data_IF_304345364316
#
_entry.id   IF_304345364316
#
_cell.length_a   1.000
_cell.length_b   1.000
_cell.length_c   1.000
_cell.angle_alpha   90.00
_cell.angle_beta   90.00
_cell.angle_gamma   90.00
#
_symmetry.space_group_name_H-M   'P 1'
#
loop_
_entity.id
_entity.type
_entity.pdbx_description
1 polymer ?
#
# COMPACT_ATOMS: atom_id res chain seq x y z
N UNK A 1 -53.43 10.30 2.26
CA UNK A 1 -54.98 10.76 2.65
C UNK A 1 -55.22 9.67 3.86
N UNK A 2 -54.43 9.33 4.98
CA UNK A 2 -55.60 8.37 5.79
C UNK A 2 -56.00 9.16 7.11
N UNK A 3 -57.77 8.95 6.99
CA UNK A 3 -58.67 9.39 8.04
C UNK A 3 -58.45 8.42 9.31
N UNK A 4 -58.03 9.43 10.41
CA UNK A 4 -57.89 8.94 11.77
C UNK A 4 -59.40 9.40 12.29
N UNK A 5 -59.94 8.47 12.82
CA UNK A 5 -61.07 8.16 13.72
C UNK A 5 -60.47 8.68 15.27
N UNK A 6 -61.18 9.69 15.85
CA UNK A 6 -60.73 10.19 17.16
C UNK A 6 -61.79 9.29 18.23
N UNK A 7 -61.11 8.72 19.11
CA UNK A 7 -61.83 7.62 20.35
C UNK A 7 -60.82 8.71 21.20
N UNK A 8 -62.47 9.19 22.36
CA UNK A 8 -61.50 9.46 23.45
C UNK A 8 -60.98 8.79 24.75
N UNK A 9 -59.82 8.57 24.19
CA UNK A 9 -58.52 8.11 25.11
C UNK A 9 -57.47 8.74 25.21
N UNK A 10 -57.00 8.51 26.53
CA UNK A 10 -56.04 9.44 27.13
C UNK A 10 -54.39 9.23 26.66
N UNK A 11 -54.04 10.26 26.02
CA UNK A 11 -53.24 10.49 25.21
C UNK A 11 -51.84 10.11 26.48
N UNK A 12 -51.28 8.67 26.14
CA UNK A 12 -49.89 8.27 26.87
C UNK A 12 -48.96 8.73 25.55
N UNK A 13 -48.21 9.91 26.38
CA UNK A 13 -47.34 10.54 25.86
C UNK A 13 -45.96 9.93 26.18
N UNK A 14 -45.55 8.76 25.23
CA UNK A 14 -44.70 7.98 25.43
C UNK A 14 -43.06 9.11 25.40
N UNK A 15 -42.28 9.35 26.05
CA UNK A 15 -41.30 9.70 26.49
C UNK A 15 -40.45 9.70 25.70
N UNK A 16 -40.34 10.26 24.47
CA UNK A 16 -39.41 10.63 22.84
C UNK A 16 -38.15 9.66 24.10
N UNK A 17 -37.56 8.33 23.81
CA UNK A 17 -36.49 7.50 23.89
C UNK A 17 -35.29 8.70 22.63
N UNK A 18 -34.78 9.19 22.98
CA UNK A 18 -34.10 9.54 22.18
C UNK A 18 -33.00 8.74 21.28
N UNK A 19 -33.33 8.44 19.84
CA UNK A 19 -32.51 7.61 19.22
C UNK A 19 -30.92 7.21 19.67
N UNK A 20 -31.13 5.89 20.21
CA UNK A 20 -29.99 5.20 20.78
C UNK A 20 -28.17 6.45 19.44
N UNK A 21 -27.67 7.07 20.40
CA UNK A 21 -26.19 7.96 19.92
C UNK A 21 -26.03 6.58 19.80
N UNK A 22 -25.67 5.97 18.47
CA UNK A 22 -24.56 5.03 17.90
C UNK A 22 -23.85 6.29 18.18
N UNK A 23 -22.04 5.78 18.31
CA UNK A 23 -20.61 6.17 18.05
C UNK A 23 -20.82 6.45 16.86
N UNK A 24 -20.09 7.69 16.43
CA UNK A 24 -19.72 8.01 14.98
C UNK A 24 -18.78 6.59 14.51
N UNK A 25 -19.52 6.18 13.19
CA UNK A 25 -18.70 5.29 12.26
C UNK A 25 -17.29 5.13 12.04
N UNK A 26 -16.36 4.42 12.15
CA UNK A 26 -15.15 4.22 12.22
C UNK A 26 -14.78 4.00 10.79
N UNK A 27 -13.88 5.50 10.27
CA UNK A 27 -13.34 5.45 8.57
C UNK A 27 -12.43 5.33 8.45
N UNK A 28 -12.60 4.12 7.19
CA UNK A 28 -11.30 4.02 6.99
C UNK A 28 -10.88 4.56 5.65
N UNK A 29 -9.41 4.38 5.00
CA UNK A 29 -9.27 4.68 3.13
C UNK A 29 -8.27 3.79 2.84
N UNK A 30 -8.55 3.32 1.76
CA UNK A 30 -8.05 1.97 1.67
C UNK A 30 -7.73 2.28 0.33
N UNK A 31 -7.30 1.32 -0.88
CA UNK A 31 -7.01 1.22 -2.35
C UNK A 31 -8.49 1.81 -3.31
N UNK A 32 -8.82 1.86 -4.27
CA UNK A 32 -8.91 2.36 -5.48
C UNK A 32 -10.47 1.06 -5.57
N UNK A 33 -10.83 0.02 -4.19
CA UNK A 33 -12.06 -0.31 -4.07
C UNK A 33 -12.18 -1.76 -4.51
N UNK A 34 -10.90 -2.18 -5.53
CA UNK A 34 -11.08 -3.57 -6.14
C UNK A 34 -9.79 -4.42 -5.18
N UNK A 35 -9.06 -3.60 -4.62
CA UNK A 35 -7.99 -4.25 -4.33
C UNK A 35 -7.48 -4.97 -2.94
N UNK A 36 -6.67 -4.98 -2.64
CA UNK A 36 -5.83 -5.88 -1.32
C UNK A 36 -6.04 -5.43 0.12
N UNK A 37 -5.91 -4.14 -0.33
CA UNK A 37 -5.70 -3.00 1.31
C UNK A 37 -7.52 -2.98 1.11
N UNK A 38 -8.54 -3.23 0.70
CA UNK A 38 -9.92 -2.97 0.47
C UNK A 38 -10.21 -3.81 1.18
N UNK A 39 -10.01 -5.54 1.18
CA UNK A 39 -10.12 -6.29 1.50
C UNK A 39 -9.66 -6.63 3.07
N UNK A 40 -8.14 -6.15 3.41
CA UNK A 40 -7.63 -5.74 4.25
C UNK A 40 -8.72 -4.83 5.54
N UNK A 41 -9.29 -3.75 4.88
CA UNK A 41 -9.86 -2.83 5.57
C UNK A 41 -11.55 -3.31 6.22
N UNK A 42 -12.11 -4.20 5.13
CA UNK A 42 -13.39 -5.13 5.20
C UNK A 42 -13.20 -6.24 6.44
N UNK A 43 -11.71 -6.60 6.34
CA UNK A 43 -11.53 -7.74 8.09
C UNK A 43 -11.63 -6.72 8.97
N UNK A 44 -10.74 -5.45 9.31
CA UNK A 44 -11.12 -4.95 10.05
C UNK A 44 -12.30 -4.11 10.80
N UNK A 45 -13.06 -4.07 9.60
CA UNK A 45 -14.56 -3.31 9.81
C UNK A 45 -15.18 -4.18 10.67
N UNK A 46 -15.18 -5.28 10.04
CA UNK A 46 -15.62 -6.85 10.78
C UNK A 46 -15.44 -6.93 12.11
N UNK A 47 -14.33 -6.89 12.11
CA UNK A 47 -13.71 -7.01 13.54
C UNK A 47 -14.10 -6.41 14.90
N UNK A 48 -14.10 -4.59 14.24
CA UNK A 48 -14.62 -3.83 15.07
C UNK A 48 -16.06 -3.64 15.60
N UNK A 49 -16.65 -4.36 14.14
CA UNK A 49 -18.31 -4.70 14.78
C UNK A 49 -18.45 -5.89 15.71
N UNK A 50 -17.62 -6.91 15.54
CA UNK A 50 -18.16 -7.94 16.69
C UNK A 50 -17.39 -7.49 18.14
N UNK A 51 -16.27 -6.98 17.75
CA UNK A 51 -15.47 -6.67 19.20
C UNK A 51 -15.92 -5.44 19.99
N UNK A 52 -17.28 -4.24 19.16
CA UNK A 52 -17.62 -3.47 20.18
C UNK A 52 -18.79 -3.35 20.71
N UNK A 53 -19.27 -3.27 21.78
CA UNK A 53 -21.05 -3.34 22.90
C UNK A 53 -21.59 -2.55 21.80
N UNK A 54 -21.97 -1.98 21.58
CA UNK A 54 -22.33 -1.31 20.66
C UNK A 54 -22.13 -1.56 19.22
N UNK A 55 -21.59 -2.54 18.73
CA UNK A 55 -21.63 -2.65 17.24
C UNK A 55 -21.01 -1.66 16.42
N UNK A 56 -20.28 -0.72 16.84
CA UNK A 56 -19.78 -0.10 15.70
C UNK A 56 -19.54 -0.35 14.34
N UNK A 57 -20.39 0.54 13.79
CA UNK A 57 -20.14 0.65 12.30
C UNK A 57 -19.29 1.08 11.90
N UNK A 58 -18.60 0.67 10.62
CA UNK A 58 -17.31 1.02 9.98
C UNK A 58 -17.54 1.97 7.86
N UNK A 59 -16.83 2.76 7.81
CA UNK A 59 -16.98 3.04 6.73
C UNK A 59 -15.53 2.81 5.79
N UNK A 60 -15.58 2.31 4.75
CA UNK A 60 -14.46 2.17 4.01
C UNK A 60 -14.62 2.85 2.42
N UNK A 61 -14.36 3.78 2.94
CA UNK A 61 -13.43 5.27 1.14
C UNK A 61 -12.39 4.90 0.41
N UNK A 62 -12.86 5.03 -0.81
CA UNK A 62 -11.94 4.51 -1.54
C UNK A 62 -10.82 5.80 -1.67
N UNK A 63 -9.05 5.24 -1.86
CA UNK A 63 -8.56 6.42 -2.28
C UNK A 63 -8.27 6.97 -3.81
N UNK A 64 -7.34 8.03 -3.85
CA UNK A 64 -6.55 7.73 -5.22
C UNK A 64 -5.76 7.07 -5.64
N UNK A 65 -4.76 7.16 -4.23
CA UNK A 65 -3.58 6.65 -4.15
C UNK A 65 -3.16 6.23 -3.12
N UNK A 66 -2.12 6.25 -2.25
CA UNK A 66 -1.35 5.76 -1.11
C UNK A 66 -0.99 7.35 -0.48
N UNK A 67 -0.49 8.02 -0.94
CA UNK A 67 -0.73 9.43 -1.04
C UNK A 67 -1.60 10.29 -0.33
N UNK A 68 -2.88 10.08 -1.25
CA UNK A 68 -4.35 10.28 -0.88
C UNK A 68 -4.40 9.91 0.79
N UNK A 69 -4.43 8.91 0.98
CA UNK A 69 -4.71 8.17 1.92
C UNK A 69 -4.02 8.66 3.71
N UNK A 70 -2.98 8.85 2.93
CA UNK A 70 -1.79 9.63 4.41
C UNK A 70 -2.74 10.64 4.58
N UNK A 71 -2.69 11.84 3.74
CA UNK A 71 -3.08 13.19 3.56
C UNK A 71 -4.69 13.05 4.44
N UNK A 72 -5.18 12.17 4.11
CA UNK A 72 -6.98 12.05 4.64
C UNK A 72 -6.92 11.95 6.24
N UNK A 73 -5.98 11.26 6.56
CA UNK A 73 -5.31 11.49 7.86
C UNK A 73 -4.94 12.59 8.81
N UNK A 74 -4.44 13.34 7.73
CA UNK A 74 -4.01 14.55 8.40
C UNK A 74 -4.92 15.66 7.94
N UNK A 75 -5.90 15.63 7.79
CA UNK A 75 -7.20 16.62 7.49
C UNK A 75 -8.07 15.86 8.45
N UNK A 76 -7.92 14.13 8.85
CA UNK A 76 -9.07 14.25 10.11
C UNK A 76 -10.26 13.88 9.16
N UNK A 77 -10.15 13.61 7.39
CA UNK A 77 -11.43 13.10 6.66
C UNK A 77 -11.67 11.32 7.06
N UNK A 78 -10.35 10.96 7.24
CA UNK A 78 -10.78 9.60 7.97
C UNK A 78 -9.70 9.34 9.16
N UNK A 79 -9.95 8.32 10.41
CA UNK A 79 -9.40 7.76 11.29
C UNK A 79 -8.38 6.82 10.91
N UNK A 80 -8.82 6.15 9.96
CA UNK A 80 -7.65 5.10 9.68
C UNK A 80 -7.06 4.89 8.39
N UNK A 81 -5.89 4.88 7.69
CA UNK A 81 -5.63 4.81 6.38
C UNK A 81 -4.80 3.29 6.52
N UNK A 82 -5.02 2.86 4.94
CA UNK A 82 -4.03 1.65 4.26
C UNK A 82 -2.95 2.35 3.51
N UNK A 83 -1.67 2.43 3.40
CA UNK A 83 -0.71 2.64 2.25
C UNK A 83 0.58 2.00 2.24
N UNK A 84 0.88 1.34 1.06
CA UNK A 84 2.03 0.25 0.32
C UNK A 84 2.80 1.48 -0.12
N UNK A 85 4.17 1.23 -0.29
CA UNK A 85 5.00 0.84 0.46
C UNK A 85 5.15 1.25 2.14
N UNK A 86 4.90 0.34 2.91
CA UNK A 86 5.03 0.76 4.39
C UNK A 86 5.84 2.36 4.56
N UNK A 87 6.98 1.52 4.21
CA UNK A 87 8.48 2.56 4.07
C UNK A 87 8.03 4.20 3.85
N UNK A 88 7.21 4.50 2.75
CA UNK A 88 6.54 5.42 2.04
C UNK A 88 5.96 6.71 2.82
N UNK A 89 5.33 6.04 4.17
CA UNK A 89 4.76 7.09 5.11
C UNK A 89 5.18 7.68 6.06
N UNK A 90 6.78 7.33 6.42
CA UNK A 90 7.69 7.89 6.94
C UNK A 90 7.97 9.73 6.08
N UNK A 91 7.97 9.46 4.63
CA UNK A 91 7.91 10.83 4.03
C UNK A 91 7.24 11.43 4.02
N UNK A 92 5.88 10.95 4.08
CA UNK A 92 4.17 11.92 4.95
C UNK A 92 4.55 12.20 6.02
N UNK A 93 5.29 11.34 6.88
CA UNK A 93 5.69 12.16 8.58
C UNK A 93 6.68 13.19 8.31
N UNK A 94 7.67 13.09 7.57
CA UNK A 94 8.36 14.06 7.05
C UNK A 94 7.99 15.27 6.48
N UNK A 95 7.70 15.08 5.59
CA UNK A 95 7.21 16.13 4.46
C UNK A 95 8.22 16.00 3.69
N UNK A 96 8.36 15.17 3.30
CA UNK A 96 9.48 14.78 2.01
C UNK A 96 9.15 13.83 0.54
N UNK A 97 9.31 13.74 0.17
CA UNK A 97 9.02 13.27 -1.44
C UNK A 97 7.67 13.56 -1.81
N UNK A 98 6.87 12.95 -2.02
CA UNK A 98 5.29 13.55 -2.17
C UNK A 98 5.12 14.39 -1.89
N UNK A 99 5.16 14.76 -0.34
CA UNK A 99 4.49 15.30 1.08
C UNK A 99 5.40 16.50 1.10
N UNK A 100 6.47 16.85 0.20
CA UNK A 100 7.57 18.14 0.23
C UNK A 100 6.98 19.31 0.59
N UNK A 101 7.30 19.92 2.08
CA UNK A 101 6.74 20.79 2.78
C UNK A 101 5.67 20.87 3.39
N UNK A 102 4.90 19.77 3.16
CA UNK A 102 3.24 19.49 3.87
C UNK A 102 3.40 18.03 4.58
N UNK A 103 3.82 18.25 5.49
CA UNK A 103 4.18 16.71 6.44
C UNK A 103 2.80 16.21 6.83
N UNK A 104 2.18 15.16 7.33
CA UNK A 104 1.28 14.39 8.00
C UNK A 104 1.39 14.89 9.93
N UNK A 105 1.00 15.60 9.88
CA UNK A 105 1.33 15.82 11.95
C UNK A 105 0.48 14.18 12.13
N UNK A 106 1.08 14.28 13.47
CA UNK A 106 0.95 13.20 14.13
C UNK A 106 0.63 11.66 13.44
N UNK A 107 0.95 11.73 12.47
CA UNK A 107 1.26 10.27 12.21
C UNK A 107 1.71 8.92 12.60
N UNK A 108 1.17 8.05 12.89
CA UNK A 108 1.59 6.71 13.50
C UNK A 108 1.47 6.06 12.92
N UNK A 109 1.79 4.41 13.38
CA UNK A 109 1.47 3.06 12.85
C UNK A 109 0.16 2.29 13.65
N UNK A 110 -0.39 1.67 13.70
CA UNK A 110 -1.27 0.36 14.33
C UNK A 110 -0.30 -0.85 14.28
N UNK A 111 -0.18 -0.93 12.70
CA UNK A 111 0.95 -2.61 12.27
C UNK A 111 1.20 -2.12 10.91
N UNK A 112 1.71 -3.32 10.33
CA UNK A 112 2.45 -2.95 9.06
C UNK A 112 1.85 -4.61 8.96
N UNK A 113 1.26 -4.76 7.73
CA UNK A 113 0.80 -6.31 7.45
C UNK A 113 1.91 -6.89 6.27
N UNK A 114 2.65 -7.95 6.37
CA UNK A 114 3.56 -8.63 5.64
C UNK A 114 3.18 -8.22 4.77
N UNK A 115 3.49 -7.70 3.17
CA UNK A 115 3.35 -8.27 1.78
C UNK A 115 4.97 -7.85 1.39
N UNK A 116 4.72 -8.33 0.15
CA UNK A 116 5.80 -8.90 -0.49
C UNK A 116 5.92 -8.25 -1.68
N UNK A 117 6.70 -7.42 -1.80
CA UNK A 117 6.26 -6.33 -3.49
C UNK A 117 8.19 -5.64 -3.62
N UNK A 118 7.99 -5.29 -5.19
CA UNK A 118 9.10 -4.37 -5.80
C UNK A 118 8.75 -3.89 -6.71
N UNK A 119 9.56 -2.33 -6.38
CA UNK A 119 9.04 -2.00 -8.27
C UNK A 119 10.73 -2.25 -8.74
N UNK A 120 10.34 -2.59 -9.92
CA UNK A 120 11.53 -2.97 -10.80
C UNK A 120 11.51 -2.07 -12.10
N UNK A 121 12.71 -1.77 -12.57
CA UNK A 121 12.35 -1.04 -14.30
C UNK A 121 12.68 -2.47 -15.02
N UNK A 122 11.99 -2.34 -15.95
CA UNK A 122 12.14 -3.63 -17.04
C UNK A 122 11.88 -3.43 -18.51
N UNK A 123 13.12 -3.60 -19.08
CA UNK A 123 13.15 -2.88 -21.16
C UNK A 123 13.01 -4.20 -21.76
N UNK A 124 12.74 -4.42 -23.33
CA UNK A 124 12.45 -4.88 -24.20
C UNK A 124 13.77 -5.61 -24.37
N UNK A 125 14.39 -6.71 -24.55
CA UNK A 125 15.53 -7.09 -24.47
C UNK A 125 16.30 -6.91 -25.59
N UNK A 126 15.67 -7.03 -27.12
CA UNK A 126 16.13 -6.69 -28.17
C UNK A 126 16.88 -4.79 -28.33
N UNK A 127 16.22 -4.33 -27.22
CA UNK A 127 17.47 -2.83 -26.99
C UNK A 127 18.40 -3.37 -26.58
N UNK A 128 18.88 -4.01 -26.14
CA UNK A 128 20.53 -4.95 -25.78
C UNK A 128 20.91 -3.66 -24.32
N UNK A 129 19.80 -2.97 -24.04
CA UNK A 129 20.03 -2.40 -22.41
C UNK A 129 19.83 -3.44 -21.36
N UNK A 130 21.20 -3.00 -20.40
CA UNK A 130 21.34 -4.37 -19.35
C UNK A 130 21.19 -3.52 -18.05
N UNK A 131 21.21 -2.09 -17.94
CA UNK A 131 21.83 -1.46 -16.57
C UNK A 131 20.67 0.02 -17.04
N UNK A 132 20.40 0.39 -16.09
CA UNK A 132 19.60 1.58 -16.04
C UNK A 132 20.69 3.31 -16.82
N UNK A 133 22.25 2.99 -16.53
CA UNK A 133 22.87 4.04 -17.03
C UNK A 133 22.85 3.48 -18.78
N UNK A 134 22.92 2.10 -19.16
CA UNK A 134 22.36 2.06 -20.95
C UNK A 134 20.95 2.64 -21.16
N UNK A 135 20.26 2.72 -20.44
CA UNK A 135 19.27 3.94 -20.65
C UNK A 135 19.24 4.99 -20.43
N UNK A 136 20.12 5.94 -19.76
CA UNK A 136 20.51 6.89 -19.73
C UNK A 136 21.37 7.17 -21.13
N UNK A 137 21.72 6.55 -21.54
CA UNK A 137 23.22 6.48 -22.72
C UNK A 137 22.46 6.36 -23.74
N UNK A 138 21.18 5.95 -23.81
CA UNK A 138 20.92 4.93 -24.72
C UNK A 138 20.32 6.49 -26.40
N UNK A 139 20.67 6.93 -27.30
CA UNK A 139 20.37 7.52 -28.20
C UNK A 139 19.19 7.76 -28.75
N UNK A 140 18.24 6.63 -28.82
CA UNK A 140 16.94 6.34 -29.76
C UNK A 140 15.61 6.99 -29.00
N UNK A 141 14.83 7.12 -29.54
CA UNK A 141 13.40 7.53 -28.35
C UNK A 141 13.24 6.40 -28.26
N UNK A 142 12.42 6.23 -26.69
CA UNK A 142 11.96 5.32 -26.24
C UNK A 142 10.84 5.69 -25.47
N UNK A 143 9.67 4.79 -25.20
CA UNK A 143 8.47 4.81 -24.62
C UNK A 143 8.47 3.80 -23.41
N UNK A 144 8.22 5.31 -22.66
CA UNK A 144 8.42 4.98 -21.17
C UNK A 144 6.94 4.38 -20.68
N UNK A 145 6.53 3.77 -20.14
CA UNK A 145 5.62 3.55 -18.99
C UNK A 145 5.31 3.80 -17.19
N UNK A 146 4.84 4.67 -16.74
CA UNK A 146 4.99 4.50 -15.36
C UNK A 146 3.82 5.04 -14.64
N UNK A 147 3.72 4.77 -13.21
CA UNK A 147 2.66 5.64 -12.81
C UNK A 147 2.50 6.90 -12.44
N UNK A 148 1.42 7.22 -12.38
CA UNK A 148 1.29 8.96 -12.29
C UNK A 148 2.30 9.60 -11.42
N UNK A 149 2.44 10.82 -11.53
CA UNK A 149 3.30 11.59 -11.18
C UNK A 149 2.55 12.54 -10.43
N UNK A 150 2.28 12.62 -9.33
CA UNK A 150 1.16 13.64 -8.53
C UNK A 150 1.42 13.00 -7.20
N UNK A 151 1.32 14.16 -5.96
CA UNK A 151 1.30 13.36 -4.67
C UNK A 151 0.72 12.45 -4.30
N UNK A 152 -0.71 11.91 -4.57
CA UNK A 152 -1.88 11.25 -4.29
C UNK A 152 -0.89 9.72 -4.82
N UNK A 153 -0.42 9.75 -5.77
CA UNK A 153 0.38 8.07 -6.11
C UNK A 153 1.53 7.92 -5.55
N UNK A 154 2.27 6.97 -5.17
CA UNK A 154 3.53 6.53 -4.99
C UNK A 154 4.25 5.84 -5.64
N UNK A 155 3.41 5.54 -6.97
CA UNK A 155 3.61 4.77 -7.80
C UNK A 155 5.22 5.29 -8.83
N UNK A 156 4.05 6.47 -9.43
CA UNK A 156 5.08 7.67 -9.71
C UNK A 156 6.03 8.12 -9.37
N UNK A 157 6.43 8.59 -8.49
CA UNK A 157 7.68 8.70 -7.49
C UNK A 157 8.16 7.57 -7.47
N UNK A 158 8.04 6.83 -6.93
CA UNK A 158 8.86 5.43 -6.86
C UNK A 158 9.52 5.36 -8.32
N UNK A 159 9.11 4.79 -8.96
CA UNK A 159 9.81 4.87 -10.70
C UNK A 159 10.55 6.28 -10.83
N UNK A 160 10.04 7.43 -10.86
CA UNK A 160 11.10 8.64 -10.92
C UNK A 160 12.07 8.48 -9.98
N UNK A 161 11.91 8.21 -8.96
CA UNK A 161 13.39 7.82 -8.01
C UNK A 161 14.34 7.28 -8.57
N UNK A 162 13.76 5.63 -9.20
CA UNK A 162 14.26 4.44 -9.45
C UNK A 162 15.10 4.94 -10.84
N UNK A 163 14.36 5.77 -11.91
CA UNK A 163 15.44 6.13 -12.78
C UNK A 163 16.24 7.18 -12.65
N UNK A 164 16.24 8.10 -11.79
CA UNK A 164 16.69 9.44 -11.49
C UNK A 164 17.93 8.70 -10.90
N UNK A 165 18.00 7.81 -9.98
CA UNK A 165 18.98 6.97 -9.28
C UNK A 165 20.00 6.52 -10.39
N UNK A 166 19.63 5.97 -11.54
CA UNK A 166 19.87 5.62 -12.74
C UNK A 166 21.03 6.77 -13.62
N UNK A 167 20.37 7.98 -13.03
CA UNK A 167 20.82 8.82 -14.30
C UNK A 167 20.33 9.58 -15.29
N UNK A 168 18.95 8.32 -15.45
CA UNK A 168 17.89 8.70 -16.59
C UNK A 168 16.72 9.51 -16.28
N UNK A 169 17.40 10.59 -17.56
CA UNK A 169 16.72 12.28 -17.17
C UNK A 169 15.00 12.02 -18.72
N UNK A 170 14.04 11.51 -18.19
CA UNK A 170 12.87 11.67 -18.91
C UNK A 170 12.35 12.59 -19.93
N UNK A 171 13.12 13.83 -19.44
CA UNK A 171 13.17 14.92 -20.28
C UNK A 171 13.81 14.94 -21.24
N UNK A 172 15.09 14.41 -21.78
CA UNK A 172 15.83 14.27 -22.51
C UNK A 172 14.91 12.97 -23.55
N UNK A 173 14.68 11.95 -22.86
CA UNK A 173 13.90 10.96 -23.37
C UNK A 173 12.84 11.16 -24.54
N UNK A 174 11.95 12.64 -23.94
CA UNK A 174 11.39 13.61 -24.97
C UNK A 174 11.50 13.83 -25.85
N UNK A 175 13.01 14.77 -25.54
CA UNK A 175 13.69 15.58 -26.83
C UNK A 175 14.05 14.84 -27.74
N UNK A 176 14.59 13.42 -27.47
CA UNK A 176 14.86 12.51 -28.79
C UNK A 176 13.66 12.04 -29.19
N UNK A 177 12.24 12.59 -29.32
CA UNK A 177 11.31 11.87 -29.70
C UNK A 177 10.75 10.53 -29.15
N UNK A 178 10.87 10.08 -27.82
CA UNK A 178 10.02 9.15 -27.21
C UNK A 178 9.17 10.13 -26.38
N UNK A 179 8.70 9.07 -25.60
CA UNK A 179 6.93 9.58 -24.59
C UNK A 179 7.51 9.17 -23.24
N UNK A 180 6.31 9.53 -23.00
CA UNK A 180 6.50 9.03 -21.68
C UNK A 180 4.70 8.95 -20.77
N UNK A 181 4.16 7.84 -20.90
CA UNK A 181 2.58 7.86 -20.36
C UNK A 181 2.52 7.49 -19.01
N UNK A 182 1.84 7.63 -18.46
CA UNK A 182 1.25 7.71 -17.12
C UNK A 182 -0.03 6.93 -16.45
N UNK A 183 0.12 6.52 -15.67
CA UNK A 183 -1.22 5.24 -15.45
C UNK A 183 -1.26 5.54 -13.55
N UNK A 184 -3.01 5.61 -13.30
CA UNK A 184 -3.68 5.12 -12.58
C UNK A 184 -3.23 3.84 -11.50
N UNK A 185 -3.19 3.20 -12.31
CA UNK A 185 -2.86 1.86 -11.94
C UNK A 185 -1.31 0.93 -12.18
N UNK A 186 -1.10 0.15 -11.44
CA UNK A 186 0.30 -0.45 -12.03
C UNK A 186 0.31 -1.79 -13.20
N UNK A 187 -0.87 -1.64 -12.99
CA UNK A 187 -1.59 -3.59 -14.49
C UNK A 187 -1.44 -2.61 -15.67
N UNK A 188 -1.96 -1.24 -15.86
CA UNK A 188 -1.40 -0.53 -17.08
C UNK A 188 0.17 -0.43 -17.71
N UNK A 189 0.65 -0.21 -17.05
CA UNK A 189 2.17 -0.21 -17.21
C UNK A 189 2.66 -1.28 -17.80
N UNK A 190 2.56 -2.47 -17.12
CA UNK A 190 2.92 -4.09 -16.95
C UNK A 190 2.31 -4.33 -18.73
N UNK A 191 0.55 -4.17 -18.32
CA UNK A 191 0.01 -4.47 -20.08
C UNK A 191 0.80 -4.03 -21.34
N UNK A 192 1.24 -2.20 -21.06
CA UNK A 192 2.23 -1.28 -21.95
C UNK A 192 3.23 -2.06 -22.40
N UNK A 193 4.22 -2.96 -21.31
CA UNK A 193 5.28 -3.05 -22.09
C UNK A 193 4.97 -4.56 -23.00
N UNK A 194 3.94 -5.45 -22.33
CA UNK A 194 3.72 -7.05 -22.74
C UNK A 194 3.08 -6.35 -24.19
N UNK A 195 2.03 -5.62 -24.24
CA UNK A 195 0.95 -5.38 -25.80
C UNK A 195 2.44 -4.39 -26.81
N UNK A 196 3.48 -3.80 -26.31
CA UNK A 196 4.32 -3.34 -27.17
C UNK A 196 4.06 -2.09 -27.32
N UNK A 197 3.44 -1.66 -26.55
CA UNK A 197 3.24 0.13 -26.52
C UNK A 197 4.20 0.87 -25.67
N UNK A 198 4.74 0.20 -25.00
CA UNK A 198 6.09 0.53 -24.45
C UNK A 198 7.32 0.00 -24.23
N UNK A 199 8.31 0.25 -24.21
CA UNK A 199 9.67 -0.09 -24.40
C UNK A 199 10.47 -0.12 -23.14
N UNK A 200 10.65 0.55 -22.22
CA UNK A 200 10.56 0.76 -20.99
C UNK A 200 9.40 0.56 -19.93
N UNK A 201 9.71 -0.18 -18.78
CA UNK A 201 8.41 0.50 -17.86
C UNK A 201 9.78 0.38 -16.35
N UNK A 202 8.90 0.99 -15.18
CA UNK A 202 8.96 0.74 -14.38
C UNK A 202 7.71 1.03 -13.15
N UNK A 203 7.28 -0.46 -12.84
CA UNK A 203 5.93 -0.35 -11.80
C UNK A 203 6.61 -1.75 -10.93
N UNK A 204 5.20 -2.06 -9.92
CA UNK A 204 5.40 -2.56 -8.99
C UNK A 204 4.41 -3.73 -9.32
N UNK A 205 3.94 -4.29 -7.88
CA UNK A 205 2.98 -5.48 -7.95
C UNK A 205 2.99 -6.83 -8.35
N UNK A 206 4.69 -7.16 -8.31
CA UNK A 206 5.68 -7.97 -8.76
C UNK A 206 4.71 -9.42 -8.46
N UNK A 207 3.67 -9.77 -7.63
CA UNK A 207 3.24 -10.80 -6.86
C UNK A 207 1.88 -11.26 -7.93
N UNK A 208 1.54 -10.75 -9.40
CA UNK A 208 0.73 -10.95 -9.93
C UNK A 208 0.94 -11.48 -10.78
N UNK A 209 -0.29 -12.26 -11.61
CA UNK A 209 -0.41 -13.09 -12.94
C UNK A 209 0.12 -12.36 -13.95
N UNK A 210 -0.22 -10.82 -13.99
CA UNK A 210 0.10 -10.29 -15.16
C UNK A 210 1.39 -10.03 -15.40
N UNK A 211 2.63 -9.86 -14.51
CA UNK A 211 4.00 -10.22 -14.67
C UNK A 211 4.52 -11.35 -14.65
N UNK A 212 4.13 -12.33 -14.67
CA UNK A 212 4.03 -13.98 -14.86
C UNK A 212 3.82 -13.71 -16.65
N UNK A 213 2.86 -13.41 -16.83
CA UNK A 213 2.47 -13.60 -18.01
C UNK A 213 3.23 -12.73 -19.25
N UNK A 214 3.67 -11.46 -18.51
CA UNK A 214 4.88 -10.42 -19.33
C UNK A 214 5.57 -11.42 -19.59
N UNK A 215 6.85 -11.87 -18.54
CA UNK A 215 8.07 -12.34 -18.67
C UNK A 215 7.79 -13.96 -19.29
N UNK A 216 6.95 -14.96 -19.26
CA UNK A 216 6.71 -15.79 -20.05
C UNK A 216 6.32 -15.03 -22.09
N UNK A 217 5.80 -14.25 -21.93
CA UNK A 217 5.57 -13.66 -23.42
C UNK A 217 5.64 -12.88 -24.34
N UNK A 218 6.72 -12.31 -23.20
CA UNK A 218 7.89 -11.76 -23.63
C UNK A 218 9.22 -11.54 -23.61
N UNK A 219 10.20 -11.22 -24.70
CA UNK A 219 11.41 -11.33 -24.62
C UNK A 219 12.00 -10.25 -23.57
N UNK A 220 11.98 -9.90 -22.39
CA UNK A 220 12.44 -8.89 -21.18
C UNK A 220 13.56 -8.79 -20.64
N UNK A 221 14.03 -7.95 -20.30
CA UNK A 221 15.10 -7.80 -19.64
C UNK A 221 14.87 -6.76 -18.40
N UNK A 222 15.04 -7.59 -16.79
CA UNK A 222 14.97 -6.40 -15.75
C UNK A 222 16.06 -6.38 -15.26
N UNK A 223 15.70 -5.14 -15.30
CA UNK A 223 17.41 -4.05 -14.87
C UNK A 223 17.39 -4.13 -13.36
N UNK A 224 18.46 -4.63 -12.73
CA UNK A 224 19.10 -4.36 -11.20
C UNK A 224 19.78 -2.97 -11.04
N UNK A 225 19.28 -2.56 -9.91
CA UNK A 225 19.91 -1.56 -8.86
C UNK A 225 21.08 -1.85 -8.82
N UNK A 226 21.91 -1.28 -8.86
CA UNK A 226 23.58 -1.76 -8.50
C UNK A 226 23.48 -0.51 -7.35
N UNK A 227 24.51 -1.00 -6.46
CA UNK A 227 25.17 -0.35 -4.94
C UNK A 227 24.75 0.69 -4.83
N UNK A 228 25.47 1.64 -5.96
CA UNK A 228 25.46 3.28 -6.39
C UNK A 228 23.70 3.76 -6.55
N UNK A 229 23.16 3.21 -6.97
CA UNK A 229 21.32 3.82 -7.52
C UNK A 229 21.11 3.09 -6.36
N UNK A 230 21.34 2.41 -5.29
CA UNK A 230 20.31 1.64 -3.98
C UNK A 230 21.08 3.03 -3.10
N UNK A 231 22.12 3.07 -2.98
CA UNK A 231 23.01 4.54 -2.02
C UNK A 231 22.63 5.46 -2.63
N UNK A 232 21.75 5.98 -4.11
CA UNK A 232 21.11 6.84 -3.76
C UNK A 232 19.88 6.94 -3.29
N UNK A 233 18.97 5.82 -3.35
CA UNK A 233 17.97 6.12 -2.97
C UNK A 233 17.25 6.23 -1.43
N UNK A 234 18.44 5.53 -0.95
CA UNK A 234 18.80 5.25 0.83
C UNK A 234 19.48 6.58 0.68
N UNK A 235 20.22 7.52 0.34
CA UNK A 235 20.99 8.80 0.51
C UNK A 235 19.95 9.94 0.64
N UNK A 236 18.97 9.58 -0.51
CA UNK A 236 18.03 11.07 -0.87
C UNK A 236 16.83 11.18 -0.20
N UNK A 237 15.98 9.45 -0.05
CA UNK A 237 14.64 9.46 0.36
C UNK A 237 14.69 8.52 1.48
N UNK A 238 15.63 7.79 1.78
CA UNK A 238 15.46 6.30 2.88
C UNK A 238 14.94 5.43 2.14
N UNK A 239 14.82 4.89 1.08
CA UNK A 239 14.35 4.19 0.48
C UNK A 239 15.28 2.80 0.47
N UNK A 240 15.08 1.82 0.76
CA UNK A 240 15.93 0.08 0.99
C UNK A 240 15.61 -0.31 -0.65
N UNK A 241 16.49 -1.12 -0.79
CA UNK A 241 16.25 -2.20 -1.95
C UNK A 241 15.56 -3.67 -1.46
N UNK A 242 15.47 -4.47 -2.33
CA UNK A 242 15.06 -6.18 -2.08
C UNK A 242 15.11 -6.40 -3.19
N UNK A 243 15.60 -7.70 -2.93
CA UNK A 243 15.97 -8.51 -4.44
C UNK A 243 14.78 -9.38 -4.88
N UNK A 244 14.52 -9.07 -5.67
CA UNK A 244 13.79 -10.66 -6.48
C UNK A 244 14.77 -11.57 -6.86
N UNK A 245 14.41 -13.12 -6.30
CA UNK A 245 15.40 -13.83 -6.44
C UNK A 245 15.03 -14.90 -7.99
N UNK A 246 16.52 -15.15 -8.39
CA UNK A 246 16.58 -16.01 -9.85
C UNK A 246 15.09 -17.11 -9.91
N UNK A 247 14.81 -17.22 -10.93
CA UNK A 247 13.60 -18.08 -10.94
C UNK A 247 12.29 -17.73 -10.56
N UNK A 248 12.34 -16.21 -10.14
CA UNK A 248 10.59 -15.93 -9.56
C UNK A 248 10.11 -15.69 -10.80
N UNK A 249 10.85 -15.02 -12.06
CA UNK A 249 9.89 -14.95 -13.22
C UNK A 249 10.45 -15.88 -14.48
N UNK A 250 9.63 -16.74 -14.96
CA UNK A 250 10.50 -17.36 -16.36
C UNK A 250 11.52 -16.55 -17.06
N UNK A 251 12.78 -17.00 -17.04
CA UNK A 251 13.80 -17.02 -17.57
C UNK A 251 14.80 -15.86 -17.01
N UNK A 252 14.23 -15.73 -15.79
CA UNK A 252 14.92 -14.87 -14.72
C UNK A 252 16.05 -15.50 -13.88
N UNK A 253 17.42 -15.81 -14.19
CA UNK A 253 18.56 -16.18 -14.48
C UNK A 253 19.31 -15.74 -12.93
N UNK A 254 19.34 -14.81 -12.41
CA UNK A 254 20.09 -14.15 -11.49
C UNK A 254 19.02 -13.11 -10.58
N UNK A 255 19.45 -13.23 -9.54
CA UNK A 255 18.70 -12.42 -8.35
C UNK A 255 18.96 -10.86 -9.12
N UNK A 256 17.62 -9.80 -8.80
CA UNK A 256 17.58 -8.48 -9.22
C UNK A 256 17.21 -7.54 -8.31
N UNK A 257 18.36 -6.89 -7.80
CA UNK A 257 17.59 -5.48 -6.84
C UNK A 257 17.03 -4.77 -7.47
N UNK A 258 16.04 -4.64 -6.73
CA UNK A 258 14.52 -3.56 -7.25
C UNK A 258 14.65 -2.73 -5.71
N UNK A 259 13.64 -1.38 -6.12
CA UNK A 259 12.90 -1.03 -4.91
C UNK A 259 12.16 -1.13 -4.27
N UNK A 260 12.29 -2.20 -2.64
CA UNK A 260 11.56 -2.22 -1.92
C UNK A 260 9.98 -1.42 -1.71
N UNK A 261 9.28 -2.37 -1.97
CA UNK A 261 7.82 -2.03 -1.94
C UNK A 261 6.69 -2.60 -1.19
N UNK A 262 7.95 -3.21 -0.08
CA UNK A 262 6.58 -4.37 0.78
C UNK A 262 5.86 -3.53 1.82
N UNK A 263 5.30 -4.20 2.33
CA UNK A 263 4.35 -4.39 3.47
C UNK A 263 2.86 -3.33 3.05
N UNK A 264 2.05 -3.26 4.15
CA UNK A 264 1.05 -2.29 3.90
C UNK A 264 0.67 -1.87 5.31
N UNK A 265 1.01 -0.68 5.30
CA UNK A 265 0.98 0.03 6.85
C UNK A 265 -0.33 0.01 7.24
N UNK A 266 -1.00 -0.06 8.37
CA UNK A 266 -2.42 0.90 8.44
C UNK A 266 -1.76 2.04 10.23
N UNK A 267 -2.11 2.80 9.00
CA UNK A 267 -1.58 4.32 9.63
C UNK A 267 -2.90 5.21 10.14
N UNK A 268 -2.57 5.87 11.16
CA UNK A 268 -3.71 6.72 11.91
C UNK A 268 -2.53 7.95 12.36
N UNK A 269 -3.45 8.83 13.17
CA UNK A 269 -2.87 9.94 13.71
C UNK A 269 -2.68 9.41 15.79
N UNK A 270 -2.05 10.25 15.80
CA UNK A 270 -1.84 9.89 17.67
C UNK A 270 -3.38 10.38 18.47
N UNK A 271 -4.32 10.65 17.50
CA UNK A 271 -5.86 11.67 18.06
C UNK A 271 -6.22 10.55 18.08
N UNK A 272 -6.37 9.30 17.44
CA UNK A 272 -6.87 8.12 17.81
C UNK A 272 -7.22 7.62 19.19
N UNK A 273 -8.45 7.38 19.28
CA UNK A 273 -8.74 7.43 20.45
C UNK A 273 -8.41 5.94 21.35
N UNK A 274 -7.60 5.98 22.15
CA UNK A 274 -6.84 4.47 22.79
C UNK A 274 -7.42 3.09 22.35
N UNK A 275 -8.83 3.21 23.05
CA UNK A 275 -9.64 1.97 23.31
C UNK A 275 -10.06 1.45 21.43
N UNK A 276 -10.01 2.11 20.60
CA UNK A 276 -9.77 1.50 19.11
C UNK A 276 -8.50 1.58 18.40
N UNK A 277 -7.72 2.03 18.92
CA UNK A 277 -5.94 1.99 18.53
C UNK A 277 -5.76 0.23 19.04
N UNK A 278 -6.03 0.06 20.48
CA UNK A 278 -6.10 -1.49 20.88
C UNK A 278 -7.03 -2.01 20.62
N UNK A 279 -8.15 -2.35 20.14
CA UNK A 279 -9.14 -2.90 19.39
C UNK A 279 -8.60 -3.15 17.99
N UNK A 280 -7.86 -2.50 17.02
CA UNK A 280 -6.80 -3.05 16.00
C UNK A 280 -6.02 -3.68 16.01
N UNK A 281 -5.19 -3.03 17.09
CA UNK A 281 -4.17 -3.90 17.44
C UNK A 281 -4.27 -5.20 17.56
N UNK A 282 -5.13 -5.44 18.68
CA UNK A 282 -5.78 -6.97 19.07
C UNK A 282 -6.42 -7.38 18.15
N UNK A 283 -6.96 -6.93 17.06
CA UNK A 283 -7.31 -7.86 15.90
C UNK A 283 -6.09 -8.33 15.11
N UNK A 284 -4.92 -7.66 14.65
CA UNK A 284 -3.46 -8.47 14.20
C UNK A 284 -3.52 -9.46 15.55
N UNK A 285 -3.30 -9.54 16.51
CA UNK A 285 -3.13 -10.47 17.69
C UNK A 285 -3.47 -11.53 17.57
N UNK A 286 -4.84 -11.36 17.41
CA UNK A 286 -5.95 -12.65 17.52
C UNK A 286 -6.76 -12.82 16.73
N UNK A 287 -6.61 -12.21 15.46
CA UNK A 287 -7.37 -12.64 14.25
C UNK A 287 -6.59 -12.51 12.58
N UNK A 288 -5.45 -12.39 12.94
CA UNK A 288 -4.78 -12.01 11.83
C UNK A 288 -4.42 -13.20 10.78
N UNK A 289 -4.87 -14.37 11.45
CA UNK A 289 -4.67 -15.78 11.04
C UNK A 289 -5.94 -16.00 10.22
N UNK A 290 -7.20 -15.04 10.41
CA UNK A 290 -8.06 -15.17 9.99
C UNK A 290 -7.92 -14.78 8.03
N UNK A 291 -7.44 -13.68 8.34
CA UNK A 291 -7.24 -12.49 7.31
C UNK A 291 -6.34 -13.21 6.20
N UNK A 292 -5.16 -14.11 7.02
CA UNK A 292 -4.31 -14.78 6.46
C UNK A 292 -5.10 -15.91 5.78
N UNK A 293 -5.73 -16.83 5.89
CA UNK A 293 -6.39 -17.82 4.85
C UNK A 293 -7.18 -17.39 3.60
N UNK A 294 -7.33 -15.76 3.69
CA UNK A 294 -7.84 -15.19 2.35
C UNK A 294 -7.31 -15.35 1.26
N UNK A 295 -5.37 -16.00 1.50
CA UNK A 295 -4.56 -16.12 0.94
C UNK A 295 -3.47 -17.52 0.31
N UNK A 296 -4.10 -18.21 1.48
CA UNK A 296 -3.86 -19.12 1.25
C UNK A 296 -3.75 -20.74 0.09
N UNK A 297 -4.69 -20.09 -0.86
CA UNK A 297 -4.74 -20.55 -2.30
C UNK A 297 -4.14 -19.98 -2.94
N UNK A 298 -3.51 -19.07 -2.72
CA UNK A 298 -1.96 -18.67 -3.93
C UNK A 298 -0.98 -19.34 -3.23
N UNK A 299 -0.17 -19.91 -4.33
CA UNK A 299 1.27 -20.25 -3.91
C UNK A 299 1.96 -18.99 -2.94
N UNK A 300 3.23 -19.27 -1.92
CA UNK A 300 3.57 -18.60 -1.18
C UNK A 300 4.37 -17.49 -1.75
N UNK A 301 5.02 -17.73 -2.94
CA UNK A 301 5.97 -16.84 -3.35
C UNK A 301 5.06 -15.57 -4.34
N UNK A 302 3.55 -16.24 -4.70
CA UNK A 302 2.72 -14.82 -5.61
C UNK A 302 1.68 -14.91 -5.11
N UNK A 303 1.14 -14.74 -3.26
CA UNK A 303 0.54 -14.18 -2.52
C UNK A 303 1.00 -12.71 -2.45
N UNK A 304 0.20 -11.96 -2.55
CA UNK A 304 0.31 -10.76 -1.63
C UNK A 304 0.33 -10.29 -0.67
N UNK A 305 0.03 -11.34 0.47
CA UNK A 305 0.31 -11.39 1.40
C UNK A 305 1.20 -12.74 2.01
N UNK A 306 2.23 -12.24 2.89
CA UNK A 306 3.62 -13.46 3.43
C UNK A 306 2.10 -13.93 4.76
N UNK A 307 2.16 -15.30 5.14
CA UNK A 307 1.34 -15.56 6.27
C UNK A 307 2.51 -17.03 6.75
N UNK A 308 1.67 -16.79 7.67
CA UNK A 308 1.56 -16.71 9.00
C UNK A 308 1.97 -14.99 9.03
N UNK A 309 0.37 -14.33 9.75
CA UNK A 309 0.61 -12.73 10.25
C UNK A 309 1.34 -12.73 11.71
N UNK A 310 2.66 -13.30 11.94
CA UNK A 310 3.00 -12.84 12.85
C UNK A 310 2.97 -11.30 13.28
N UNK A 311 2.13 -10.94 14.61
CA UNK A 311 2.19 -9.87 15.51
C UNK A 311 3.39 -9.05 15.65
N UNK A 312 4.00 -10.17 16.06
CA UNK A 312 5.88 -9.62 16.41
C UNK A 312 6.27 -8.71 15.54
N UNK A 313 6.34 -9.43 13.87
CA UNK A 313 6.84 -8.94 12.94
C UNK A 313 5.31 -7.93 12.27
N UNK A 314 4.45 -7.58 12.77
CA UNK A 314 3.31 -6.49 12.10
C UNK A 314 3.63 -5.54 13.06
N UNK A 315 4.28 -5.45 14.41
CA UNK A 315 4.58 -3.70 15.09
C UNK A 315 5.76 -3.15 14.56
N UNK A 316 6.44 -3.79 13.70
CA UNK A 316 8.16 -3.52 13.18
C UNK A 316 7.34 -2.51 11.95
N UNK A 317 7.31 -1.27 12.21
CA UNK A 317 6.49 -0.38 11.44
C UNK A 317 7.83 0.89 10.89
N UNK A 318 7.39 1.75 9.57
CA UNK A 318 8.67 2.54 8.99
C UNK A 318 7.97 3.97 10.06
N UNK A 319 6.72 3.53 11.08
CA UNK A 319 6.55 5.18 11.90
C UNK A 319 6.35 4.43 13.60
N UNK A 320 6.45 5.45 14.17
CA UNK A 320 5.56 5.14 15.73
C UNK A 320 5.11 4.55 15.63
N UNK A 321 4.59 3.59 16.74
CA UNK A 321 3.10 2.65 17.10
C UNK A 321 2.51 3.93 17.47
N UNK A 322 1.27 3.56 17.62
CA UNK A 322 0.37 4.47 18.53
C UNK A 322 0.15 3.89 19.73
N UNK A 323 0.57 5.06 20.93
CA UNK A 323 0.93 4.23 22.36
C UNK A 323 0.11 3.11 22.71
N UNK A 324 -0.89 3.09 22.53
CA UNK A 324 -2.05 2.38 23.04
C UNK A 324 -1.88 0.95 22.24
N UNK A 325 -1.86 0.86 21.29
CA UNK A 325 -1.38 -0.28 20.04
C UNK A 325 -0.28 -0.86 21.00
N UNK A 326 0.68 0.16 21.02
CA UNK A 326 2.24 -0.44 21.43
C UNK A 326 2.17 -0.85 23.15
N UNK A 327 1.19 -0.44 23.68
CA UNK A 327 1.00 -1.59 24.72
C UNK A 327 0.25 -2.69 24.76
N UNK A 328 -0.76 -2.90 23.57
CA UNK A 328 -1.71 -4.00 23.58
C UNK A 328 -0.70 -5.21 23.16
N UNK A 329 0.55 -4.70 22.00
CA UNK A 329 1.81 -5.73 21.80
C UNK A 329 2.44 -5.80 23.18
N UNK A 330 2.39 -5.32 23.92
CA UNK A 330 3.26 -5.48 24.93
C UNK A 330 2.95 -6.19 25.79
N UNK A 331 1.47 -6.74 26.54
CA UNK A 331 0.41 -7.23 26.62
C UNK A 331 0.51 -8.49 26.15
N UNK A 332 0.23 -8.65 24.87
CA UNK A 332 -0.10 -10.34 24.54
C UNK A 332 1.31 -10.61 24.31
N UNK A 333 3.22 -10.24 24.47
CA UNK A 333 3.78 -10.52 24.97
C UNK A 333 4.07 -11.15 25.93
N UNK A 334 3.68 -11.40 26.72
CA UNK A 334 3.73 -11.34 28.43
C UNK A 334 2.78 -12.44 28.63
N UNK A 335 1.70 -12.85 27.75
CA UNK A 335 0.59 -14.01 27.74
C UNK A 335 1.85 -15.36 27.56
N UNK A 336 2.10 -16.26 27.69
CA UNK A 336 2.76 -17.37 27.92
C UNK A 336 2.11 -18.00 26.33
N UNK A 337 2.21 -18.18 25.45
CA UNK A 337 2.37 -18.87 23.94
C UNK A 337 1.55 -20.42 25.00
N UNK A 338 0.36 -20.68 24.66
CA UNK A 338 0.08 -22.09 25.12
C UNK A 338 0.24 -22.79 23.59
N UNK A 339 1.39 -23.83 23.82
CA UNK A 339 1.68 -24.48 22.41
C UNK A 339 0.80 -25.54 23.06
N UNK A 340 -0.12 -25.41 21.62
CA UNK A 340 -1.23 -26.16 21.44
C UNK A 340 -0.31 -27.49 20.75
#
# INVERSE_FOLDING_TARGET
MCKVGLSKGKVIVMPEQGAPQHPAPLRFKADWGGANLTRAAGWLAQWVYEHTADQRLSVICTGRGMGDNLRALGTGEVDVAFATPASFARLAAEGRGPFAGRPVPGLVAIAALPHRDAMVPVVRSDLGLRTLADVAAYPGPLRVSLGRDDPDGFMGFGGNAVLEAGGVDLAAIVDRGGTVTRHEQPFDAVHDLREGRADLMVSEAIMTPDWQQLAAGRDVTFLSLSSAEAAVLRGRWGLETIDIPAGYFPGLREPVTALNYSDWILATTRDLPDDTARLLARAIIEDGESFARGYRHLPADYSPLRYPIDYRSARATALDLHPAAALEYQEADRVPTQVA
#
